data_IF_198893553434
#
_entry.id   IF_198893553434
#
_cell.length_a   1.000
_cell.length_b   1.000
_cell.length_c   1.000
_cell.angle_alpha   90.00
_cell.angle_beta   90.00
_cell.angle_gamma   90.00
#
_symmetry.space_group_name_H-M   'P 1'
#
loop_
_entity.id
_entity.type
_entity.pdbx_description
1 polymer ?
#
# COMPACT_ATOMS: atom_id res chain seq x y z
N UNK A 1 24.97 -5.17 27.86
CA UNK A 1 23.70 -5.72 27.07
C UNK A 1 22.24 -5.17 27.09
N UNK A 2 22.11 -4.78 25.97
CA UNK A 2 20.94 -4.30 25.55
C UNK A 2 20.16 -4.77 24.07
N UNK A 3 19.56 -6.04 25.06
CA UNK A 3 18.50 -6.80 24.36
C UNK A 3 17.01 -7.01 24.66
N UNK A 4 15.98 -6.73 23.81
CA UNK A 4 14.69 -6.77 23.56
C UNK A 4 13.88 -5.67 24.11
N UNK A 5 14.17 -4.82 23.06
CA UNK A 5 12.68 -3.37 22.54
C UNK A 5 12.64 -3.66 21.02
N UNK A 6 12.44 -4.14 20.06
CA UNK A 6 12.53 -4.59 19.18
C UNK A 6 10.79 -5.29 18.99
N UNK A 7 10.64 -5.89 19.86
CA UNK A 7 9.38 -6.75 19.98
C UNK A 7 8.14 -5.64 19.80
N UNK A 8 8.10 -4.63 20.00
CA UNK A 8 6.81 -3.36 20.49
C UNK A 8 6.95 -2.46 18.72
N UNK A 9 8.51 -2.75 17.90
CA UNK A 9 7.97 -1.68 16.80
C UNK A 9 6.86 -2.37 15.93
N UNK A 10 5.73 -1.33 15.51
CA UNK A 10 4.74 -1.46 14.98
C UNK A 10 4.78 -1.75 13.85
N UNK A 11 4.45 -3.10 13.56
CA UNK A 11 4.72 -3.99 12.59
C UNK A 11 4.48 -3.24 11.07
N UNK A 12 5.36 -2.97 10.14
CA UNK A 12 4.91 -2.51 8.88
C UNK A 12 3.38 -2.48 8.59
N UNK A 13 2.70 -1.92 8.72
CA UNK A 13 1.59 -2.12 7.71
C UNK A 13 1.48 -2.56 6.64
N UNK A 14 1.70 -3.89 6.59
CA UNK A 14 1.88 -3.88 4.68
C UNK A 14 0.76 -3.53 4.07
N UNK A 15 0.33 -2.47 2.94
CA UNK A 15 -0.61 -2.53 2.24
C UNK A 15 -0.36 -3.27 1.03
N UNK A 16 -1.72 -3.20 0.52
CA UNK A 16 -1.73 -4.11 -0.61
C UNK A 16 -2.44 -3.04 -2.16
N UNK A 17 -1.48 -3.52 -2.88
CA UNK A 17 -1.90 -2.80 -4.38
C UNK A 17 -2.41 -4.02 -4.95
N UNK A 18 -3.18 -3.23 -6.46
CA UNK A 18 -3.32 -3.37 -7.29
C UNK A 18 -3.31 -2.82 -8.21
N UNK A 19 -2.97 -3.38 -9.58
CA UNK A 19 -2.35 -3.11 -11.20
C UNK A 19 -3.40 -3.20 -11.91
N UNK A 20 -4.34 -1.67 -12.43
CA UNK A 20 -4.55 -1.87 -13.31
C UNK A 20 -4.48 -1.37 -14.67
N UNK A 21 -4.96 -2.19 -15.63
CA UNK A 21 -4.79 -1.85 -17.07
C UNK A 21 -5.77 -0.11 -17.19
N UNK A 22 -5.40 -0.17 -18.42
CA UNK A 22 -6.00 1.55 -19.26
C UNK A 22 -7.48 1.46 -19.09
N UNK A 23 -7.90 0.09 -19.55
CA UNK A 23 -9.40 -0.11 -19.40
C UNK A 23 -10.12 -0.35 -17.39
N UNK A 24 -9.63 -0.18 -16.49
CA UNK A 24 -9.60 -0.40 -15.35
C UNK A 24 -9.36 -1.36 -14.55
N UNK A 25 -9.34 -2.79 -15.17
CA UNK A 25 -9.43 -4.03 -14.79
C UNK A 25 -8.08 -4.13 -14.45
N UNK A 26 -8.19 -4.91 -12.98
CA UNK A 26 -7.29 -5.76 -12.23
C UNK A 26 -6.51 -6.84 -13.09
N UNK A 27 -5.32 -6.96 -13.13
CA UNK A 27 -4.31 -7.15 -13.65
C UNK A 27 -3.39 -7.96 -12.91
N UNK A 28 -2.92 -8.03 -11.81
CA UNK A 28 -1.73 -8.00 -10.65
C UNK A 28 -2.10 -7.75 -9.49
N UNK A 29 -1.80 -7.94 -8.47
CA UNK A 29 -1.75 -7.68 -6.69
C UNK A 29 -0.11 -8.25 -6.38
N UNK A 30 -0.14 -6.97 -5.41
CA UNK A 30 1.37 -6.61 -4.75
C UNK A 30 0.98 -6.42 -3.64
N UNK A 31 1.52 -6.99 -2.26
CA UNK A 31 1.12 -6.09 -0.85
C UNK A 31 3.09 -5.84 -0.54
N UNK A 32 3.12 -4.41 -0.64
CA UNK A 32 4.41 -3.92 0.20
C UNK A 32 3.60 -3.34 0.63
N UNK A 33 5.21 -2.62 2.10
CA UNK A 33 5.00 -1.57 2.76
C UNK A 33 5.54 0.03 1.71
N UNK A 34 6.28 -0.25 0.90
CA UNK A 34 6.11 0.98 -0.26
C UNK A 34 5.60 0.89 -1.36
N UNK A 35 5.16 2.09 -2.03
CA UNK A 35 4.37 2.54 -2.94
C UNK A 35 5.22 1.53 -4.06
N UNK A 36 4.88 1.01 -4.88
CA UNK A 36 5.40 0.15 -6.07
C UNK A 36 5.61 1.17 -6.98
N UNK A 37 6.86 1.10 -7.52
CA UNK A 37 6.52 1.53 -8.91
C UNK A 37 6.57 1.30 -10.02
N UNK A 38 5.91 2.16 -10.95
CA UNK A 38 5.19 2.12 -12.26
C UNK A 38 3.45 2.65 -12.01
N UNK A 39 2.96 3.17 -13.14
CA UNK A 39 1.94 3.50 -13.43
C UNK A 39 0.46 2.34 -12.73
N UNK A 40 -0.32 2.71 -12.91
CA UNK A 40 -1.45 1.84 -13.02
C UNK A 40 -1.21 1.28 -11.20
N UNK A 41 -0.66 1.41 -10.58
CA UNK A 41 -0.63 0.74 -9.03
C UNK A 41 -1.79 1.63 -8.72
N UNK A 42 -2.48 0.84 -7.76
CA UNK A 42 -3.89 1.87 -7.28
C UNK A 42 -3.77 1.12 -5.84
N UNK A 43 -3.85 1.67 -4.62
CA UNK A 43 -4.04 1.36 -3.05
C UNK A 43 -5.35 0.73 -3.11
N UNK A 44 -4.95 -0.68 -2.36
CA UNK A 44 -6.63 -1.42 -2.17
C UNK A 44 -7.07 -2.06 -0.56
N UNK A 45 -7.79 -1.60 0.20
CA UNK A 45 -7.89 -2.22 1.41
C UNK A 45 -7.27 -3.90 1.76
N UNK A 46 -7.48 -5.03 0.68
CA UNK A 46 -7.22 -6.05 1.00
C UNK A 46 -7.30 -6.72 -0.57
N UNK A 47 -6.63 -7.57 -0.87
CA UNK A 47 -6.71 -8.46 -2.22
C UNK A 47 -7.62 -9.42 -2.05
N UNK A 48 -7.89 -9.27 -3.16
CA UNK A 48 -9.49 -10.32 -3.39
C UNK A 48 -9.06 -10.82 -4.99
N UNK A 49 -8.78 -12.25 -4.97
CA UNK A 49 -8.80 -12.47 -6.28
C UNK A 49 -10.00 -12.57 -7.30
N UNK A 50 -11.12 -12.44 -6.72
CA UNK A 50 -12.40 -12.12 -7.50
C UNK A 50 -12.55 -11.08 -8.47
N UNK A 51 -11.43 -9.81 -8.29
CA UNK A 51 -11.08 -8.85 -8.73
C UNK A 51 -9.89 -9.19 -10.15
N UNK A 52 -9.70 -10.24 -9.85
CA UNK A 52 -8.61 -10.48 -11.40
C UNK A 52 -9.22 -10.43 -12.75
N UNK A 53 -9.00 -10.07 -13.63
CA UNK A 53 -9.42 -9.79 -14.97
C UNK A 53 -11.05 -9.07 -14.93
N UNK A 54 -11.21 -8.40 -13.86
CA UNK A 54 -12.56 -7.35 -13.51
C UNK A 54 -12.17 -6.09 -13.18
N UNK A 55 -12.93 -5.11 -13.64
CA UNK A 55 -12.87 -3.98 -13.21
C UNK A 55 -12.97 -3.80 -11.52
N UNK A 56 -12.43 -3.00 -10.93
CA UNK A 56 -11.81 -2.64 -9.63
C UNK A 56 -12.88 -1.70 -8.76
N UNK A 57 -13.98 -2.39 -8.24
CA UNK A 57 -14.68 -1.44 -7.30
C UNK A 57 -14.13 0.09 -6.81
N UNK A 58 -15.08 1.30 -7.01
CA UNK A 58 -14.25 2.24 -6.25
C UNK A 58 -14.03 1.91 -4.55
N UNK A 59 -14.94 1.27 -4.21
CA UNK A 59 -15.25 0.72 -2.76
C UNK A 59 -14.29 -0.01 -2.04
N UNK A 60 -12.99 -0.54 -2.99
CA UNK A 60 -12.25 -1.76 -2.82
C UNK A 60 -10.84 -0.50 -2.90
N UNK A 61 -10.77 0.36 -3.45
CA UNK A 61 -9.80 1.26 -3.59
C UNK A 61 -9.66 2.57 -1.79
N UNK A 62 -8.63 2.37 -1.35
CA UNK A 62 -8.20 3.10 -0.66
C UNK A 62 -7.93 4.56 -1.06
N UNK A 63 -8.82 5.27 -0.51
CA UNK A 63 -8.98 6.82 -1.06
C UNK A 63 -7.68 7.46 -0.27
N UNK A 64 -6.65 7.25 -0.89
CA UNK A 64 -5.16 7.97 -0.29
C UNK A 64 -5.54 9.09 0.31
N UNK A 65 -5.73 9.21 1.57
CA UNK A 65 -5.14 10.54 2.26
C UNK A 65 -3.75 9.47 2.33
N UNK A 66 -2.85 10.37 1.52
CA UNK A 66 -1.76 10.65 1.45
C UNK A 66 -0.86 10.78 2.90
N UNK A 67 -1.09 9.39 3.63
CA UNK A 67 -0.14 9.74 4.73
C UNK A 67 1.04 10.57 4.49
N UNK A 68 0.46 11.93 5.00
CA UNK A 68 1.75 13.06 5.14
C UNK A 68 3.23 13.05 5.45
N UNK A 69 4.34 12.52 4.42
CA UNK A 69 5.35 12.19 4.30
C UNK A 69 5.83 12.00 5.75
N UNK A 70 6.34 11.63 6.84
CA UNK A 70 6.56 11.88 8.35
C UNK A 70 7.93 12.25 8.25
N UNK A 71 8.65 13.11 7.23
CA UNK A 71 9.80 13.60 6.64
C UNK A 71 9.75 15.15 7.51
N UNK A 72 9.25 14.99 8.72
CA UNK A 72 8.99 16.63 9.38
C UNK A 72 9.88 16.57 10.88
N UNK A 73 10.46 15.39 10.97
CA UNK A 73 11.35 15.26 12.01
C UNK A 73 13.32 14.99 11.23
N UNK A 74 13.74 15.82 11.47
CA UNK A 74 14.91 15.95 11.55
C UNK A 74 15.35 17.37 11.25
N UNK A 75 14.79 18.29 11.65
CA UNK A 75 15.55 19.58 11.82
C UNK A 75 15.81 19.62 13.06
N UNK A 76 17.41 20.18 13.25
CA UNK A 76 17.59 20.55 14.75
C UNK A 76 18.40 19.71 15.06
N UNK A 77 20.04 19.55 15.73
CA UNK A 77 20.50 20.75 15.91
C UNK A 77 21.92 20.33 15.14
#
# INVERSE_FOLDING_TARGET
>A
MRFLVSLFEARPHHRCFALLDRNGHCQAFKQCNLQPMGDGWVEIEEIRLNWLHKPLPASARVIARQPRSRAQQLLTT
#
